data_IF_006161976850
#
_entry.id   IF_006161976850
#
_cell.length_a   1.000
_cell.length_b   1.000
_cell.length_c   1.000
_cell.angle_alpha   90.00
_cell.angle_beta   90.00
_cell.angle_gamma   90.00
#
_symmetry.space_group_name_H-M   'P 1'
#
loop_
_entity.id
_entity.type
_entity.pdbx_description
1 polymer ?
#
# COMPACT_ATOMS: atom_id res chain seq x y z
N UNK A 1 -5.34 -35.14 -57.45
CA UNK A 1 -4.62 -34.13 -57.48
C UNK A 1 -5.14 -32.47 -57.02
N UNK A 2 -5.28 -32.23 -58.18
CA UNK A 2 -5.87 -30.92 -58.78
C UNK A 2 -6.81 -30.07 -57.51
N UNK A 3 -8.01 -30.60 -56.83
CA UNK A 3 -8.90 -30.55 -55.67
C UNK A 3 -8.11 -30.14 -54.51
N UNK A 4 -7.27 -30.29 -53.91
CA UNK A 4 -6.39 -31.00 -52.90
C UNK A 4 -6.20 -29.08 -52.69
N UNK A 5 -5.19 -28.98 -53.55
CA UNK A 5 -5.01 -27.45 -53.46
C UNK A 5 -5.72 -26.42 -53.71
N UNK A 6 -6.99 -26.46 -53.95
CA UNK A 6 -7.90 -25.21 -54.06
C UNK A 6 -8.85 -25.41 -52.40
N UNK A 7 -8.58 -26.82 -51.74
CA UNK A 7 -9.25 -26.88 -50.52
C UNK A 7 -8.61 -26.51 -49.72
N UNK A 8 -7.00 -26.59 -49.69
CA UNK A 8 -6.32 -25.59 -48.36
C UNK A 8 -6.06 -24.13 -48.81
N UNK A 9 -6.28 -23.76 -50.11
CA UNK A 9 -6.47 -22.38 -50.54
C UNK A 9 -7.65 -21.90 -49.99
N UNK A 10 -8.67 -22.38 -49.75
CA UNK A 10 -10.02 -21.90 -49.08
C UNK A 10 -9.97 -21.82 -47.54
N UNK A 11 -9.21 -23.04 -47.05
CA UNK A 11 -9.35 -23.05 -45.23
C UNK A 11 -8.29 -22.17 -45.36
N UNK A 12 -7.39 -21.59 -45.53
CA UNK A 12 -6.52 -20.53 -45.58
C UNK A 12 -7.25 -18.85 -45.61
N UNK A 13 -8.29 -18.81 -46.24
CA UNK A 13 -8.95 -18.18 -46.51
C UNK A 13 -9.51 -17.23 -45.95
N UNK A 14 -10.48 -18.63 -45.54
CA UNK A 14 -11.97 -18.70 -44.67
C UNK A 14 -11.24 -18.35 -43.11
N UNK A 15 -10.06 -18.86 -42.67
CA UNK A 15 -9.64 -18.43 -41.68
C UNK A 15 -9.40 -17.02 -41.45
N UNK A 16 -8.80 -16.65 -42.56
CA UNK A 16 -8.61 -14.86 -42.49
C UNK A 16 -9.94 -14.03 -42.26
N UNK A 17 -10.97 -14.30 -43.05
CA UNK A 17 -12.29 -13.52 -43.26
C UNK A 17 -13.13 -13.76 -41.92
N UNK A 18 -12.95 -14.99 -41.08
CA UNK A 18 -13.49 -15.10 -39.70
C UNK A 18 -13.45 -14.57 -38.11
N UNK A 19 -12.41 -13.73 -38.53
CA UNK A 19 -11.96 -12.42 -37.34
C UNK A 19 -12.81 -11.56 -37.29
N UNK A 20 -13.86 -11.57 -37.53
CA UNK A 20 -15.08 -10.22 -37.03
C UNK A 20 -14.98 -10.91 -35.91
N UNK A 21 -14.16 -10.22 -34.84
CA UNK A 21 -14.30 -10.15 -33.12
C UNK A 21 -15.75 -9.14 -33.41
N UNK A 22 -16.80 -9.33 -32.78
CA UNK A 22 -17.66 -8.78 -32.30
C UNK A 22 -17.38 -7.91 -31.10
N UNK A 23 -17.27 -6.48 -31.01
CA UNK A 23 -16.83 -6.34 -30.38
C UNK A 23 -18.29 -6.56 -28.89
N UNK A 24 -17.29 -7.04 -28.35
CA UNK A 24 -18.07 -7.58 -26.56
C UNK A 24 -18.13 -6.07 -25.81
N UNK A 25 -19.52 -5.32 -26.06
CA UNK A 25 -19.43 -4.46 -25.11
C UNK A 25 -18.59 -4.46 -23.79
N UNK A 26 -17.99 -3.64 -23.32
CA UNK A 26 -17.18 -3.45 -22.64
C UNK A 26 -18.10 -3.41 -20.78
N UNK A 27 -18.55 -5.09 -21.19
CA UNK A 27 -19.36 -5.24 -19.79
C UNK A 27 -18.02 -4.68 -19.00
N UNK A 28 -18.18 -3.39 -18.09
CA UNK A 28 -16.93 -2.90 -17.26
C UNK A 28 -17.54 -4.65 -15.98
N UNK A 29 -16.35 -4.84 -16.11
CA UNK A 29 -16.15 -5.99 -15.03
C UNK A 29 -16.25 -5.51 -13.72
N UNK A 30 -17.72 -5.87 -12.94
CA UNK A 30 -18.11 -5.86 -11.66
C UNK A 30 -16.79 -5.30 -10.78
N UNK A 31 -16.30 -6.19 -10.98
CA UNK A 31 -14.76 -6.46 -9.70
C UNK A 31 -13.74 -5.70 -9.86
N UNK A 32 -13.72 -4.80 -11.76
CA UNK A 32 -12.58 -3.52 -11.55
C UNK A 32 -13.40 -2.72 -11.18
N UNK A 33 -15.13 -2.30 -11.16
CA UNK A 33 -15.09 -1.03 -10.24
C UNK A 33 -15.36 -1.11 -9.16
N UNK A 34 -15.28 -2.35 -8.14
CA UNK A 34 -15.00 -2.22 -6.74
C UNK A 34 -13.87 -1.94 -6.11
N UNK A 35 -12.71 -1.58 -6.89
CA UNK A 35 -11.44 -0.86 -6.59
C UNK A 35 -11.15 0.22 -6.72
N UNK A 36 -12.39 0.71 -7.59
CA UNK A 36 -12.14 1.95 -7.92
C UNK A 36 -13.17 2.85 -6.86
N UNK A 37 -13.48 2.79 -5.76
CA UNK A 37 -13.39 3.45 -4.75
C UNK A 37 -12.84 3.20 -3.71
N UNK A 38 -12.80 4.57 -2.52
CA UNK A 38 -11.97 4.30 -1.76
C UNK A 38 -12.59 3.79 -0.49
N UNK A 39 -12.83 2.55 0.06
CA UNK A 39 -14.14 1.45 0.84
C UNK A 39 -12.99 1.53 2.21
N UNK A 40 -11.87 1.85 2.48
CA UNK A 40 -10.87 1.93 3.53
C UNK A 40 -10.96 3.41 4.57
N UNK A 41 -10.48 4.59 3.61
CA UNK A 41 -10.94 5.78 3.99
C UNK A 41 -12.36 5.88 5.68
N UNK A 42 -12.08 6.20 6.92
CA UNK A 42 -12.42 6.16 7.87
C UNK A 42 -14.01 6.47 7.58
N UNK A 43 -15.05 6.32 7.97
CA UNK A 43 -16.42 6.65 8.15
C UNK A 43 -16.65 7.74 9.29
N UNK A 44 -15.44 7.98 10.02
CA UNK A 44 -15.64 9.03 11.08
C UNK A 44 -14.16 9.92 11.25
N UNK A 45 -13.47 10.47 11.24
CA UNK A 45 -13.13 11.30 11.12
C UNK A 45 -11.94 10.99 12.61
N UNK A 46 -10.46 11.19 12.13
CA UNK A 46 -9.58 11.16 13.40
C UNK A 46 -10.04 12.65 14.57
N UNK A 47 -9.71 11.90 15.29
CA UNK A 47 -9.63 12.65 16.63
C UNK A 47 -8.63 14.48 16.84
N UNK A 48 -9.06 15.18 15.91
CA UNK A 48 -7.89 16.50 15.48
C UNK A 48 -7.68 17.48 16.41
N UNK A 49 -9.26 17.75 16.43
CA UNK A 49 -9.41 19.36 17.22
C UNK A 49 -10.38 19.03 18.21
N UNK A 50 -10.64 17.26 18.43
CA UNK A 50 -11.72 17.71 19.73
C UNK A 50 -10.94 17.37 21.27
N UNK A 51 -10.01 17.11 21.08
CA UNK A 51 -8.55 16.86 22.04
C UNK A 51 -7.25 17.66 21.95
N UNK A 52 -6.88 17.49 22.70
CA UNK A 52 -5.81 18.73 22.54
C UNK A 52 -4.90 17.40 23.20
N UNK A 53 -4.06 17.32 22.69
CA UNK A 53 -3.23 16.30 22.64
C UNK A 53 -2.35 16.47 23.76
N UNK A 54 -1.64 17.80 22.99
CA UNK A 54 -0.20 18.26 24.10
C UNK A 54 -0.98 19.04 25.83
N UNK A 55 0.19 18.66 26.77
CA UNK A 55 0.36 19.66 27.91
C UNK A 55 0.33 21.68 27.41
N UNK A 56 -0.75 21.89 28.07
CA UNK A 56 -0.84 23.05 27.95
C UNK A 56 0.26 23.87 29.00
N UNK A 57 0.96 23.08 29.63
CA UNK A 57 1.78 23.82 30.77
C UNK A 57 2.81 22.34 30.78
N UNK A 58 4.19 23.13 30.24
CA UNK A 58 5.19 22.45 30.34
C UNK A 58 5.50 21.39 31.90
N UNK A 59 5.37 20.64 32.20
CA UNK A 59 5.56 19.68 33.72
C UNK A 59 7.57 18.86 33.62
N UNK A 60 7.95 19.71 34.41
CA UNK A 60 9.34 19.09 34.42
C UNK A 60 9.12 17.49 35.55
N UNK A 61 9.43 16.32 34.21
CA UNK A 61 8.95 14.94 34.86
C UNK A 61 10.66 14.57 35.80
N UNK A 62 11.76 15.11 35.49
CA UNK A 62 12.97 14.54 35.85
C UNK A 62 13.34 14.61 37.24
N UNK A 63 11.91 14.59 38.04
CA UNK A 63 11.92 14.22 39.60
C UNK A 63 11.23 12.53 39.52
N UNK A 64 11.29 12.39 38.70
CA UNK A 64 10.39 10.87 38.36
C UNK A 64 11.46 9.80 37.68
N UNK A 65 11.02 8.72 38.25
CA UNK A 65 12.23 7.47 37.65
C UNK A 65 12.12 7.34 36.48
N UNK A 66 10.89 7.57 35.54
CA UNK A 66 10.20 7.58 34.22
C UNK A 66 11.75 7.97 33.21
N UNK A 67 10.98 7.20 31.83
CA UNK A 67 12.64 7.36 30.94
C UNK A 67 12.54 9.15 29.88
N UNK A 68 13.46 9.15 29.60
CA UNK A 68 13.36 10.49 28.95
C UNK A 68 12.48 10.19 27.49
N UNK A 69 12.34 8.84 27.01
CA UNK A 69 12.15 8.72 26.40
C UNK A 69 10.21 8.70 26.91
N UNK A 70 9.52 8.48 27.74
CA UNK A 70 8.44 8.18 28.11
C UNK A 70 7.85 9.26 28.54
N UNK A 71 8.87 10.25 28.77
CA UNK A 71 8.92 11.93 29.68
C UNK A 71 8.26 12.64 28.38
N UNK A 72 9.06 12.27 26.96
CA UNK A 72 8.20 12.38 25.40
C UNK A 72 6.66 12.38 25.47
N UNK A 73 6.85 11.04 25.48
CA UNK A 73 5.30 10.46 25.35
C UNK A 73 4.51 11.15 26.29
N UNK A 74 4.87 11.14 27.30
CA UNK A 74 4.13 11.89 28.46
C UNK A 74 3.04 13.34 27.83
N UNK A 75 4.27 14.33 27.03
CA UNK A 75 4.32 15.37 26.88
C UNK A 75 3.10 15.59 25.46
N UNK A 76 3.70 14.63 24.89
CA UNK A 76 3.01 14.10 23.36
C UNK A 76 1.66 13.92 23.34
N UNK A 77 0.99 13.01 24.56
CA UNK A 77 -0.34 12.97 25.31
C UNK A 77 -0.94 13.49 26.11
N UNK A 78 -0.20 14.39 26.53
CA UNK A 78 -0.66 15.82 27.52
C UNK A 78 -1.37 15.30 29.24
N UNK A 79 -0.80 14.07 29.53
CA UNK A 79 -0.60 13.92 30.73
C UNK A 79 0.79 14.11 31.71
N UNK A 80 1.30 14.55 31.26
CA UNK A 80 2.96 14.96 32.45
C UNK A 80 2.29 15.73 33.60
N UNK A 81 1.30 16.39 33.95
CA UNK A 81 0.58 17.16 35.23
C UNK A 81 0.34 15.92 36.11
N UNK A 82 -0.35 14.98 35.41
CA UNK A 82 -1.14 13.93 35.94
C UNK A 82 -0.25 12.96 36.60
N UNK A 83 0.71 12.50 35.33
CA UNK A 83 1.71 11.68 36.02
C UNK A 83 2.50 12.08 37.29
N UNK A 84 3.25 13.44 37.18
CA UNK A 84 3.80 14.51 38.29
C UNK A 84 2.90 14.44 39.32
N UNK A 85 1.93 14.38 39.10
CA UNK A 85 0.91 14.85 40.70
C UNK A 85 0.75 13.19 41.05
N UNK A 86 0.45 12.26 40.50
CA UNK A 86 0.58 11.06 40.65
C UNK A 86 1.76 10.58 41.75
N UNK A 87 3.11 10.40 41.08
CA UNK A 87 4.28 10.65 41.63
C UNK A 87 4.45 11.17 43.38
N UNK A 88 3.87 12.75 43.29
CA UNK A 88 4.31 13.44 44.31
C UNK A 88 3.60 12.99 45.51
N UNK A 89 2.19 12.18 45.45
CA UNK A 89 1.06 11.36 46.20
C UNK A 89 1.61 10.15 46.05
N UNK A 90 2.57 9.39 45.87
CA UNK A 90 2.20 7.81 45.57
C UNK A 90 2.32 7.11 47.29
N UNK A 91 3.44 8.07 48.16
CA UNK A 91 3.70 7.55 49.63
C UNK A 91 3.04 7.76 50.39
N UNK A 92 1.31 9.09 49.90
CA UNK A 92 0.56 9.36 51.56
C UNK A 92 -0.34 8.34 50.97
N UNK A 93 -0.83 7.28 52.20
CA UNK A 93 -1.67 6.49 51.92
C UNK A 93 -3.07 6.91 53.06
N UNK A 94 -3.26 8.29 53.20
CA UNK A 94 -4.85 9.27 53.95
C UNK A 94 -5.71 8.41 52.60
N UNK A 95 -6.75 8.60 53.23
CA UNK A 95 -7.92 8.07 52.71
C UNK A 95 -8.63 9.27 51.31
N UNK A 96 -7.86 10.34 51.38
CA UNK A 96 -7.66 11.86 50.58
C UNK A 96 -7.03 11.31 49.23
N UNK A 97 -5.39 10.78 49.68
CA UNK A 97 -5.12 10.53 48.62
C UNK A 97 -4.99 9.14 47.59
N UNK A 98 -5.48 8.39 48.54
CA UNK A 98 -5.80 7.25 48.23
C UNK A 98 -7.10 7.38 46.80
N UNK A 99 -7.79 8.00 47.06
CA UNK A 99 -8.88 8.57 46.31
C UNK A 99 -8.27 9.40 45.28
N UNK A 100 -7.27 10.33 45.38
CA UNK A 100 -6.79 10.94 44.31
C UNK A 100 -6.08 9.87 43.55
N UNK A 101 -5.18 9.20 43.95
CA UNK A 101 -4.47 8.50 43.29
C UNK A 101 -5.41 7.73 42.38
N UNK A 102 -6.62 6.99 42.53
CA UNK A 102 -7.06 6.25 41.60
C UNK A 102 -7.89 7.35 40.61
N UNK A 103 -8.16 8.68 40.94
CA UNK A 103 -8.89 9.65 39.82
C UNK A 103 -7.54 9.74 39.29
N UNK A 104 -6.51 9.90 39.14
CA UNK A 104 -5.60 10.11 38.32
C UNK A 104 -5.08 8.88 37.77
N UNK A 105 -4.82 8.05 37.88
CA UNK A 105 -4.72 6.45 37.38
C UNK A 105 -5.71 6.77 36.13
N UNK A 106 -7.02 7.07 36.65
CA UNK A 106 -8.55 6.40 35.36
C UNK A 106 -7.91 7.71 34.51
N UNK A 107 -7.60 8.56 34.75
CA UNK A 107 -7.61 9.83 33.90
C UNK A 107 -6.48 9.67 33.23
N UNK A 108 -4.88 8.88 33.22
CA UNK A 108 -3.97 8.86 32.44
C UNK A 108 -4.32 7.32 31.68
N UNK A 109 -4.91 6.33 32.26
CA UNK A 109 -5.31 5.09 31.41
C UNK A 109 -6.19 5.45 30.45
N UNK A 110 -7.75 5.90 30.83
CA UNK A 110 -8.54 6.81 29.83
C UNK A 110 -7.58 7.77 28.26
N UNK A 111 -6.83 8.50 28.44
CA UNK A 111 -5.99 8.95 27.81
C UNK A 111 -4.74 7.99 27.15
N UNK A 112 -4.24 7.20 27.92
CA UNK A 112 -3.69 6.25 27.00
C UNK A 112 -4.69 4.96 26.41
N UNK A 113 -5.86 4.59 26.44
CA UNK A 113 -6.72 3.85 25.88
C UNK A 113 -7.20 4.86 24.52
N UNK A 114 -7.14 5.85 24.75
CA UNK A 114 -7.82 6.43 23.86
C UNK A 114 -6.70 6.70 22.86
N UNK A 115 -5.71 6.92 22.98
CA UNK A 115 -4.43 6.84 22.00
C UNK A 115 -3.92 5.51 21.37
N UNK A 116 -3.90 4.46 21.83
CA UNK A 116 -3.83 3.17 21.28
C UNK A 116 -5.43 2.90 20.61
N UNK A 117 -6.27 3.47 20.60
CA UNK A 117 -7.57 2.82 20.23
C UNK A 117 -7.43 4.37 18.75
N UNK A 118 -7.16 5.54 18.82
CA UNK A 118 -6.36 6.13 17.44
C UNK A 118 -5.49 5.37 16.39
N UNK A 119 -4.64 4.81 17.35
CA UNK A 119 -2.97 4.46 16.81
C UNK A 119 -3.73 3.07 15.91
N UNK A 120 -4.69 1.78 16.79
CA UNK A 120 -5.38 1.19 16.00
C UNK A 120 -6.15 1.59 14.47
N UNK A 121 -6.56 2.28 14.75
CA UNK A 121 -7.34 2.63 14.13
C UNK A 121 -6.65 3.34 12.15
N UNK A 122 -6.06 4.05 13.03
CA UNK A 122 -5.14 4.63 11.75
C UNK A 122 -4.15 3.00 11.31
N UNK A 123 -3.55 1.97 11.88
CA UNK A 123 -2.90 0.67 11.34
C UNK A 123 -4.03 0.29 10.63
N UNK A 124 -5.45 0.22 10.98
CA UNK A 124 -6.26 -0.51 10.17
C UNK A 124 -6.71 0.26 8.95
N UNK A 125 -6.44 1.28 8.94
CA UNK A 125 -6.89 2.01 7.16
C UNK A 125 -6.15 1.52 6.43
N UNK A 126 -4.96 1.08 7.42
CA UNK A 126 -3.63 1.25 6.29
C UNK A 126 -3.54 -0.30 5.89
N UNK A 127 -4.35 -1.34 7.23
CA UNK A 127 -4.14 -2.85 6.30
C UNK A 127 -5.14 -2.69 5.10
N UNK A 128 -6.43 -2.66 5.47
CA UNK A 128 -7.08 -2.22 4.29
C UNK A 128 -6.96 -1.81 3.19
N UNK A 129 -6.03 -0.42 3.21
CA UNK A 129 -5.73 -0.01 1.60
C UNK A 129 -4.80 -0.78 1.52
N UNK A 130 -3.81 -1.44 2.30
CA UNK A 130 -2.57 -2.56 2.01
C UNK A 130 -3.54 -3.80 0.84
N UNK A 131 -3.96 -4.45 1.67
CA UNK A 131 -4.49 -5.56 1.14
C UNK A 131 -5.40 -4.80 -0.28
N UNK A 132 -6.49 -3.92 -0.41
CA UNK A 132 -7.02 -3.41 -1.16
C UNK A 132 -6.27 -2.81 -2.45
N UNK A 133 -4.72 -2.65 -2.22
CA UNK A 133 -4.23 -2.94 -3.30
C UNK A 133 -3.36 -3.90 -3.80
N UNK A 134 -3.06 -4.54 -3.22
CA UNK A 134 -2.71 -6.20 -3.08
C UNK A 134 -4.21 -7.12 -3.91
N UNK A 135 -4.95 -7.07 -3.65
CA UNK A 135 -6.10 -7.58 -4.21
C UNK A 135 -6.36 -7.00 -5.61
N UNK A 136 -6.25 -5.77 -6.07
CA UNK A 136 -6.44 -5.04 -7.12
C UNK A 136 -5.32 -5.59 -7.74
N UNK A 137 -3.43 -5.31 -7.22
CA UNK A 137 -2.63 -5.89 -8.48
C UNK A 137 -2.68 -7.41 -8.89
N UNK A 138 -2.91 -8.53 -7.75
CA UNK A 138 -3.64 -9.75 -7.58
C UNK A 138 -4.40 -10.19 -8.88
N UNK A 139 -5.26 -9.18 -9.26
CA UNK A 139 -6.36 -9.13 -9.80
C UNK A 139 -6.19 -8.84 -11.80
N UNK A 140 -5.22 -7.60 -11.53
CA UNK A 140 -4.40 -7.61 -12.94
C UNK A 140 -3.37 -8.65 -13.40
N UNK A 141 -2.76 -9.15 -12.28
CA UNK A 141 -1.83 -10.17 -12.89
C UNK A 141 -2.49 -11.21 -13.30
N UNK A 142 -3.74 -11.77 -12.88
CA UNK A 142 -4.55 -12.60 -13.16
C UNK A 142 -5.12 -12.87 -14.70
N UNK A 143 -5.10 -11.61 -14.95
CA UNK A 143 -5.86 -11.00 -16.11
C UNK A 143 -4.55 -10.82 -17.30
N UNK A 144 -3.36 -10.62 -16.80
CA UNK A 144 -1.74 -10.07 -17.40
C UNK A 144 -1.53 -11.76 -17.77
N UNK A 145 -1.85 -12.52 -16.60
CA UNK A 145 -0.81 -13.99 -17.09
C UNK A 145 -1.68 -15.12 -18.01
N UNK A 146 -3.16 -14.59 -18.35
CA UNK A 146 -4.01 -15.24 -18.72
C UNK A 146 -4.05 -15.09 -20.32
N UNK A 147 -3.61 -13.59 -20.45
CA UNK A 147 -3.48 -13.04 -21.71
C UNK A 147 -1.91 -13.83 -22.11
N UNK A 148 -1.19 -13.25 -21.42
CA UNK A 148 0.58 -14.08 -21.86
C UNK A 148 0.40 -15.61 -22.19
N UNK A 149 -0.17 -16.23 -21.51
CA UNK A 149 -0.46 -17.67 -21.43
C UNK A 149 -0.69 -18.00 -22.60
N UNK A 150 -2.21 -17.21 -23.53
CA UNK A 150 -2.69 -17.52 -24.46
C UNK A 150 -2.04 -17.03 -25.69
N UNK A 151 -1.29 -16.42 -25.58
CA UNK A 151 -0.15 -15.45 -26.37
C UNK A 151 1.30 -15.98 -26.48
N UNK A 152 1.71 -17.12 -25.63
CA UNK A 152 2.55 -17.71 -25.96
C UNK A 152 2.39 -19.31 -26.04
N UNK A 153 0.94 -19.98 -25.39
CA UNK A 153 0.66 -21.21 -26.35
C UNK A 153 0.30 -20.63 -28.07
N UNK A 154 -0.06 -19.87 -28.49
CA UNK A 154 -0.58 -19.33 -29.49
C UNK A 154 0.75 -19.62 -30.68
N UNK A 155 1.48 -18.87 -30.07
CA UNK A 155 3.30 -18.93 -30.76
C UNK A 155 3.48 -20.32 -31.02
N UNK A 156 3.47 -21.15 -30.11
CA UNK A 156 4.21 -22.24 -29.70
C UNK A 156 3.10 -23.33 -31.01
N UNK A 157 1.71 -22.80 -30.87
CA UNK A 157 0.88 -23.64 -31.65
C UNK A 157 1.55 -23.58 -33.27
N UNK A 158 1.53 -22.12 -33.38
CA UNK A 158 1.82 -21.72 -34.89
C UNK A 158 3.19 -22.22 -35.43
N UNK A 159 4.08 -21.92 -34.79
CA UNK A 159 5.21 -22.43 -34.55
C UNK A 159 5.46 -23.53 -35.26
N UNK A 160 4.74 -24.67 -34.37
CA UNK A 160 4.52 -26.52 -34.69
C UNK A 160 3.54 -26.97 -35.90
N UNK A 161 3.03 -25.37 -36.36
CA UNK A 161 1.66 -25.74 -37.43
C UNK A 161 2.80 -25.47 -38.93
N UNK A 162 3.23 -24.08 -38.63
CA UNK A 162 4.56 -23.90 -39.80
C UNK A 162 5.35 -24.86 -40.12
N UNK A 163 6.09 -25.53 -39.57
CA UNK A 163 7.22 -26.11 -39.44
C UNK A 163 6.45 -27.89 -40.29
N UNK A 164 5.34 -28.18 -39.61
CA UNK A 164 5.14 -28.87 -40.21
C UNK A 164 4.47 -28.89 -41.53
N UNK A 165 3.45 -27.69 -42.00
CA UNK A 165 3.22 -27.31 -43.49
C UNK A 165 4.52 -27.05 -43.99
N UNK A 166 5.64 -26.56 -43.86
CA UNK A 166 6.82 -26.38 -44.35
C UNK A 166 7.38 -27.40 -44.79
N UNK A 167 7.16 -28.59 -43.99
CA UNK A 167 7.70 -29.85 -44.15
C UNK A 167 7.27 -30.90 -45.60
N UNK A 168 5.82 -30.63 -45.50
CA UNK A 168 4.73 -30.96 -46.35
C UNK A 168 4.35 -30.43 -47.40
N UNK A 169 5.22 -29.39 -47.48
CA UNK A 169 5.06 -28.73 -49.27
C UNK A 169 6.08 -28.88 -49.94
N UNK A 170 6.19 -29.17 -51.38
CA UNK A 170 7.49 -29.61 -52.28
C UNK A 170 7.70 -28.32 -53.15
N UNK A 171 7.04 -27.21 -52.85
CA UNK A 171 7.26 -26.25 -54.12
C UNK A 171 7.74 -25.22 -53.18
N UNK A 172 8.56 -25.00 -53.83
CA UNK A 172 9.61 -24.21 -53.15
C UNK A 172 9.15 -22.83 -52.29
N UNK A 173 8.48 -21.79 -53.80
CA UNK A 173 7.84 -20.74 -53.66
C UNK A 173 7.08 -20.43 -52.26
N UNK A 174 6.05 -21.65 -52.21
CA UNK A 174 5.10 -21.64 -51.40
C UNK A 174 5.46 -21.76 -49.84
N UNK A 175 6.58 -23.12 -49.54
CA UNK A 175 7.09 -23.07 -48.57
C UNK A 175 8.03 -22.21 -47.86
N UNK A 176 8.71 -21.60 -48.74
CA UNK A 176 9.37 -20.29 -47.89
C UNK A 176 8.08 -19.57 -47.97
N UNK A 177 6.91 -19.09 -48.43
CA UNK A 177 5.97 -18.07 -48.16
C UNK A 177 5.46 -18.48 -46.60
N UNK A 178 5.24 -19.76 -46.52
CA UNK A 178 4.98 -20.47 -45.40
C UNK A 178 5.50 -20.87 -44.00
N UNK A 179 6.73 -20.86 -44.30
CA UNK A 179 8.01 -20.99 -43.07
C UNK A 179 8.62 -19.82 -42.57
N UNK A 180 8.51 -18.34 -43.40
CA UNK A 180 8.99 -17.16 -43.25
C UNK A 180 7.97 -16.55 -42.96
N UNK A 181 6.38 -16.60 -43.09
CA UNK A 181 4.89 -15.87 -42.60
C UNK A 181 4.75 -16.66 -41.30
N UNK A 182 4.74 -17.77 -41.15
CA UNK A 182 4.73 -18.47 -39.54
C UNK A 182 5.51 -18.44 -38.79
N UNK A 183 6.91 -18.08 -39.59
CA UNK A 183 7.85 -17.49 -38.10
C UNK A 183 7.98 -16.63 -37.52
N UNK A 184 7.72 -15.31 -38.75
CA UNK A 184 7.33 -14.01 -38.28
C UNK A 184 6.31 -14.20 -37.64
N UNK A 185 5.28 -14.64 -37.61
CA UNK A 185 3.94 -14.54 -36.99
C UNK A 185 4.33 -15.19 -35.38
N UNK A 186 4.57 -16.13 -35.11
CA UNK A 186 4.74 -16.96 -34.28
C UNK A 186 5.69 -16.10 -33.05
N UNK A 187 7.28 -15.44 -33.59
CA UNK A 187 8.05 -14.65 -33.40
C UNK A 187 7.53 -13.29 -32.49
N UNK A 188 6.21 -12.90 -33.69
CA UNK A 188 5.84 -11.41 -33.07
C UNK A 188 4.92 -11.65 -32.01
N UNK A 189 4.18 -13.10 -32.17
CA UNK A 189 3.26 -13.64 -31.32
C UNK A 189 4.50 -13.67 -29.94
N UNK A 190 5.58 -14.09 -29.39
CA UNK A 190 6.53 -14.23 -28.41
C UNK A 190 6.32 -13.00 -28.28
N UNK A 191 7.04 -11.75 -28.92
CA UNK A 191 7.72 -10.62 -28.62
C UNK A 191 6.54 -9.74 -28.06
N UNK A 192 5.33 -9.83 -28.66
CA UNK A 192 4.21 -9.60 -27.49
C UNK A 192 4.06 -9.71 -26.13
N UNK A 193 4.68 -10.91 -25.79
CA UNK A 193 4.88 -11.48 -24.06
C UNK A 193 5.84 -10.52 -23.53
N UNK A 194 6.94 -10.61 -24.41
CA UNK A 194 8.31 -9.90 -23.41
C UNK A 194 8.19 -8.61 -22.54
N UNK A 195 7.38 -7.66 -23.40
CA UNK A 195 6.84 -6.36 -22.91
C UNK A 195 5.46 -6.09 -22.89
N UNK A 196 4.57 -6.99 -22.62
CA UNK A 196 3.16 -6.68 -22.24
C UNK A 196 2.91 -5.44 -21.71
N UNK A 197 2.15 -4.65 -22.48
CA UNK A 197 1.58 -3.02 -21.60
C UNK A 197 0.33 -4.45 -21.34
N UNK A 198 0.68 -4.62 -19.76
CA UNK A 198 -0.69 -4.80 -19.02
C UNK A 198 -1.82 -4.26 -18.78
N UNK A 199 -2.95 -4.49 -18.69
CA UNK A 199 -4.37 -4.27 -18.30
C UNK A 199 -4.17 -3.37 -16.85
N UNK A 200 -4.81 -2.10 -16.83
CA UNK A 200 -5.06 -1.37 -15.70
C UNK A 200 -6.11 -1.09 -15.37
N UNK A 201 -6.35 -0.36 -14.13
CA UNK A 201 -7.60 0.14 -13.66
C UNK A 201 -7.71 1.45 -12.69
N UNK A 202 -8.91 1.68 -12.62
CA UNK A 202 -8.99 2.90 -12.15
C UNK A 202 -9.01 2.55 -10.41
N UNK A 203 -8.07 3.11 -9.59
CA UNK A 203 -7.73 3.37 -8.63
C UNK A 203 -7.72 4.43 -7.68
N UNK A 204 -8.97 5.10 -6.93
CA UNK A 204 -8.37 6.15 -6.04
C UNK A 204 -8.45 6.21 -4.85
N UNK A 205 -7.68 6.75 -4.15
CA UNK A 205 -7.70 7.30 -2.60
C UNK A 205 -7.49 8.71 -1.94
N UNK A 206 -8.10 8.90 -2.49
CA UNK A 206 -8.74 10.64 -1.90
C UNK A 206 -8.44 11.37 -0.50
N UNK A 207 -8.44 10.30 0.46
CA UNK A 207 -7.82 10.15 1.62
C UNK A 207 -6.25 9.09 1.44
N UNK A 208 -4.99 9.59 1.24
CA UNK A 208 -4.23 9.12 1.16
C UNK A 208 -3.05 9.26 2.54
N UNK A 209 -3.04 8.57 3.01
CA UNK A 209 -1.84 8.95 4.05
C UNK A 209 -0.51 8.65 3.75
N UNK A 210 -0.36 7.87 2.65
CA UNK A 210 1.73 7.81 1.89
C UNK A 210 1.61 9.17 1.69
N UNK A 211 0.39 10.01 0.81
CA UNK A 211 0.67 12.00 0.60
C UNK A 211 1.16 12.38 1.70
N UNK A 212 0.98 12.54 2.92
CA UNK A 212 0.90 13.02 4.26
C UNK A 212 2.27 13.00 4.17
N UNK A 213 2.91 11.60 4.93
CA UNK A 213 4.22 10.94 4.92
C UNK A 213 5.41 11.74 3.91
N UNK A 214 4.91 11.92 2.12
CA UNK A 214 5.40 11.91 1.37
C UNK A 214 5.96 14.13 1.13
N UNK A 215 4.94 14.27 1.69
CA UNK A 215 4.83 15.65 1.12
C UNK A 215 5.21 16.41 2.72
N UNK A 216 5.10 16.18 3.89
CA UNK A 216 5.16 16.50 4.78
C UNK A 216 4.49 18.00 5.54
N UNK A 217 3.71 17.94 5.08
CA UNK A 217 2.50 19.34 4.83
C UNK A 217 2.66 20.09 6.22
N UNK A 218 2.67 21.28 6.28
CA UNK A 218 2.80 22.22 7.71
C UNK A 218 1.15 21.51 8.35
N UNK A 219 0.45 21.77 8.26
CA UNK A 219 -0.94 21.57 8.40
C UNK A 219 -1.08 19.84 8.43
N UNK A 220 -1.61 19.24 9.12
CA UNK A 220 -1.68 17.65 8.83
C UNK A 220 -3.00 17.25 9.38
N UNK A 221 -3.76 17.10 8.35
CA UNK A 221 -5.17 16.48 8.09
C UNK A 221 -5.72 14.93 8.49
N UNK A 222 -4.44 13.91 8.04
CA UNK A 222 -4.70 12.69 7.86
C UNK A 222 -3.87 11.96 8.83
N UNK A 223 -4.05 12.42 9.93
CA UNK A 223 -3.24 11.37 10.90
C UNK A 223 -3.89 12.63 12.23
N UNK A 224 -4.01 11.85 13.17
CA UNK A 224 -4.00 11.76 14.61
C UNK A 224 -3.33 12.83 14.87
N UNK A 225 -3.21 13.86 15.71
CA UNK A 225 -1.96 14.75 16.19
C UNK A 225 -1.16 13.89 16.91
N UNK A 226 -1.08 13.35 18.08
CA UNK A 226 -0.02 13.08 18.51
C UNK A 226 0.72 11.54 17.91
N UNK A 227 -0.10 10.94 16.80
CA UNK A 227 0.59 10.22 15.78
C UNK A 227 1.52 10.58 15.15
N UNK A 228 1.31 12.42 14.41
CA UNK A 228 1.81 12.82 13.75
C UNK A 228 3.29 13.35 14.11
N UNK A 229 3.05 13.41 15.59
CA UNK A 229 4.33 14.22 16.65
C UNK A 229 5.27 13.46 16.70
N UNK A 230 4.88 12.01 17.20
CA UNK A 230 5.42 10.51 17.54
C UNK A 230 6.53 10.03 15.68
N UNK A 231 5.59 9.91 14.82
CA UNK A 231 6.86 10.20 13.07
C UNK A 231 7.56 11.12 13.02
N UNK A 232 7.47 12.35 13.48
CA UNK A 232 8.52 13.44 12.79
C UNK A 232 9.74 14.03 14.18
N UNK A 233 9.21 12.58 15.58
CA UNK A 233 10.09 13.17 16.54
C UNK A 233 11.41 12.47 16.53
N UNK A 234 12.31 12.59 16.71
CA UNK A 234 13.80 11.76 16.42
C UNK A 234 14.02 10.77 17.41
N UNK A 235 13.61 10.95 18.86
CA UNK A 235 13.43 9.75 19.73
C UNK A 235 12.92 8.45 19.26
N UNK A 236 11.82 8.73 18.63
CA UNK A 236 10.98 7.72 18.19
C UNK A 236 11.57 6.99 17.47
N UNK A 237 12.72 6.90 16.77
CA UNK A 237 13.43 6.75 15.83
C UNK A 237 14.26 5.53 16.56
N UNK A 238 14.77 3.59 15.91
CA UNK A 238 15.80 3.51 16.36
C UNK A 238 16.99 3.70 16.43
N UNK A 239 17.48 4.77 15.68
CA UNK A 239 18.94 5.13 16.01
C UNK A 239 18.89 6.62 16.87
N UNK A 240 17.91 7.50 16.28
CA UNK A 240 17.61 8.91 17.06
C UNK A 240 18.20 10.06 15.76
N UNK A 241 18.91 9.54 14.60
CA UNK A 241 19.54 10.17 13.49
C UNK A 241 18.35 11.06 12.46
N UNK A 242 17.36 10.26 12.34
CA UNK A 242 15.89 10.88 11.64
C UNK A 242 15.24 10.69 12.22
N UNK A 243 13.78 11.15 11.84
CA UNK A 243 12.47 10.71 11.99
C UNK A 243 12.31 9.66 11.48
N UNK A 244 11.15 9.10 12.24
CA UNK A 244 10.36 7.87 11.33
C UNK A 244 10.04 8.00 9.99
N UNK A 245 9.08 9.45 10.00
CA UNK A 245 8.85 9.58 8.55
C UNK A 245 9.65 9.80 7.65
N UNK A 246 10.58 10.14 7.82
CA UNK A 246 12.24 10.31 7.45
C UNK A 246 12.64 8.76 6.37
N UNK A 247 12.71 8.27 7.62
CA UNK A 247 13.18 6.43 7.50
C UNK A 247 12.41 5.58 7.03
N UNK A 248 11.31 5.62 6.62
CA UNK A 248 10.22 5.65 5.58
C UNK A 248 10.51 6.12 4.21
N UNK A 249 10.48 7.14 4.01
CA UNK A 249 10.86 7.43 2.94
C UNK A 249 11.85 7.10 1.97
N UNK A 250 13.03 7.28 3.26
CA UNK A 250 14.37 6.53 2.45
C UNK A 250 14.66 5.51 2.60
N UNK A 251 13.71 4.45 3.19
CA UNK A 251 13.27 2.86 1.93
C UNK A 251 12.34 2.88 0.92
N UNK A 252 11.67 3.62 0.96
CA UNK A 252 10.56 4.19 -0.65
C UNK A 252 12.16 3.97 -1.37
N UNK A 253 12.50 5.18 -1.33
CA UNK A 253 13.18 6.03 -2.53
C UNK A 253 14.15 4.49 -2.79
N UNK A 254 14.61 4.21 -1.90
CA UNK A 254 15.65 3.02 -1.89
C UNK A 254 15.10 1.64 -2.70
N UNK A 255 14.56 1.41 -2.00
CA UNK A 255 13.94 -0.16 -2.57
C UNK A 255 12.92 -0.32 -3.13
N UNK A 256 11.75 0.69 -3.42
CA UNK A 256 10.25 0.68 -4.50
C UNK A 256 10.81 1.99 -5.90
N UNK A 257 11.52 2.71 -5.91
CA UNK A 257 12.47 3.33 -6.55
C UNK A 257 13.46 3.42 -7.30
N UNK A 258 14.33 2.72 -6.64
CA UNK A 258 16.00 2.47 -7.52
C UNK A 258 16.48 4.23 -6.79
N UNK A 259 15.99 4.91 -6.25
CA UNK A 259 16.33 5.72 -6.12
C UNK A 259 15.61 7.44 -7.08
N UNK A 260 15.33 6.54 -7.55
CA UNK A 260 14.27 8.03 -8.86
C UNK A 260 12.97 7.16 -8.83
N UNK A 261 12.25 8.77 -8.49
CA UNK A 261 11.06 8.98 -8.86
C UNK A 261 10.53 9.94 -9.87
N UNK A 262 9.01 9.36 -10.84
CA UNK A 262 9.60 10.33 -11.54
C UNK A 262 7.45 10.79 -11.36
N UNK A 263 7.51 11.82 -12.23
CA UNK A 263 6.61 12.81 -11.56
C UNK A 263 4.98 11.91 -12.14
N UNK A 264 4.82 11.29 -12.96
CA UNK A 264 3.77 10.47 -13.19
C UNK A 264 3.43 9.56 -12.11
N UNK A 265 4.59 9.03 -11.78
CA UNK A 265 5.01 7.81 -10.69
C UNK A 265 4.84 8.56 -9.23
N UNK A 266 5.04 9.53 -8.98
CA UNK A 266 4.54 10.63 -7.72
C UNK A 266 3.32 11.00 -7.61
N UNK A 267 2.96 11.40 -8.88
CA UNK A 267 1.46 11.98 -8.86
C UNK A 267 0.52 11.17 -8.43
N UNK A 268 0.80 9.69 -9.22
CA UNK A 268 0.01 8.21 -9.05
C UNK A 268 -0.21 7.80 -7.72
N UNK A 269 1.34 7.72 -7.24
CA UNK A 269 1.08 7.14 -5.35
C UNK A 269 0.61 8.35 -4.74
N UNK A 270 1.10 9.40 -4.55
CA UNK A 270 0.84 10.46 -3.23
C UNK A 270 -0.12 11.62 -3.72
N UNK A 271 -0.72 11.42 -4.95
CA UNK A 271 -2.40 12.37 -5.45
C UNK A 271 -3.15 11.68 -4.91
N UNK A 272 -4.39 11.57 -5.55
CA UNK A 272 -5.98 10.82 -5.32
C UNK A 272 -5.64 9.86 -6.30
N UNK A 273 -4.64 8.82 -6.76
CA UNK A 273 -5.17 7.92 -7.89
C UNK A 273 -5.14 8.36 -9.01
N UNK A 274 -5.73 7.14 -9.78
CA UNK A 274 -5.76 7.10 -11.09
C UNK A 274 -6.03 5.93 -11.92
N UNK A 275 -5.37 5.78 -12.94
CA UNK A 275 -4.88 4.43 -13.63
C UNK A 275 -4.17 3.87 -13.42
N UNK A 276 -3.79 2.89 -12.30
CA UNK A 276 -2.88 1.67 -12.00
C UNK A 276 -2.44 0.52 -12.62
N UNK A 277 -0.76 0.05 -12.88
CA UNK A 277 -0.71 -0.80 -13.53
C UNK A 277 -0.87 -2.19 -12.06
N UNK A 278 -0.65 -3.63 -12.69
CA UNK A 278 -0.01 -4.20 -11.58
C UNK A 278 0.96 -4.10 -10.32
N UNK A 279 2.10 -3.53 -11.35
CA UNK A 279 3.47 -3.18 -10.58
C UNK A 279 2.89 -2.24 -9.83
N UNK A 280 2.67 -0.89 -10.22
CA UNK A 280 1.83 0.51 -9.38
C UNK A 280 1.14 -0.13 -7.73
N UNK A 281 0.36 -1.60 -8.02
CA UNK A 281 -0.10 -1.49 -6.95
C UNK A 281 0.22 -2.10 -6.14
N UNK A 282 1.45 -3.16 -6.11
CA UNK A 282 2.53 -3.83 -5.86
C UNK A 282 2.96 -2.52 -4.74
N UNK A 283 3.60 -1.71 -6.03
CA UNK A 283 4.67 -0.72 -5.14
C UNK A 283 3.56 0.19 -3.93
N UNK A 284 2.37 0.50 -4.26
CA UNK A 284 1.71 1.12 -3.53
C UNK A 284 0.96 0.06 -2.22
N UNK A 285 0.89 -1.00 -2.42
CA UNK A 285 0.70 -2.11 -1.75
C UNK A 285 1.97 -2.32 -0.37
N UNK A 286 2.89 -2.46 -0.85
CA UNK A 286 4.32 -2.41 -0.34
C UNK A 286 4.68 -1.25 0.77
N UNK A 287 4.70 0.00 0.42
CA UNK A 287 4.72 1.09 0.98
C UNK A 287 3.70 1.43 1.95
N UNK A 288 2.37 0.69 2.19
CA UNK A 288 1.24 1.08 2.99
C UNK A 288 1.71 0.02 4.00
N UNK A 289 2.49 -1.15 3.38
CA UNK A 289 2.37 -2.11 4.79
C UNK A 289 3.71 -1.64 5.24
N UNK A 290 4.58 -1.17 4.79
CA UNK A 290 6.13 -0.49 5.33
C UNK A 290 5.29 0.57 6.59
N UNK A 291 4.70 1.32 6.31
CA UNK A 291 3.88 2.67 6.65
C UNK A 291 2.98 2.26 7.96
N UNK A 292 2.49 1.28 7.59
CA UNK A 292 1.70 0.36 8.71
C UNK A 292 2.60 -0.28 9.87
N UNK A 293 3.25 -1.24 9.30
CA UNK A 293 4.63 -1.92 10.44
C UNK A 293 5.14 -0.61 11.49
N UNK A 294 5.18 -0.20 10.95
CA UNK A 294 5.70 1.62 11.36
C UNK A 294 4.85 2.07 12.42
N UNK A 295 3.20 2.11 12.42
CA UNK A 295 2.73 2.83 12.75
C UNK A 295 2.40 2.02 14.00
N UNK A 296 2.48 0.39 13.72
CA UNK A 296 2.27 -0.65 14.30
C UNK A 296 3.38 -0.86 15.89
N UNK A 297 4.49 -0.69 15.38
CA UNK A 297 5.54 0.26 16.36
C UNK A 297 5.32 0.52 17.53
N UNK A 298 4.78 1.85 17.65
CA UNK A 298 4.60 2.76 17.94
C UNK A 298 3.66 2.25 19.30
N UNK A 299 3.40 1.18 19.30
CA UNK A 299 2.55 0.36 20.04
C UNK A 299 3.82 0.07 21.92
N UNK A 300 4.56 -0.12 21.28
CA UNK A 300 6.10 -0.23 22.02
C UNK A 300 6.48 0.46 22.78
N UNK A 301 6.16 2.07 22.43
CA UNK A 301 6.71 3.42 23.30
C UNK A 301 5.48 3.63 24.21
N UNK A 302 4.17 3.14 23.81
CA UNK A 302 2.86 3.05 24.49
C UNK A 302 2.92 2.32 26.30
N UNK A 303 3.08 0.90 25.31
CA UNK A 303 3.58 -0.32 26.47
C UNK A 303 4.58 0.02 27.96
N UNK A 304 5.69 0.40 27.34
CA UNK A 304 6.58 1.02 27.77
C UNK A 304 6.14 1.77 29.27
N UNK A 305 5.44 3.15 28.72
CA UNK A 305 4.22 3.68 29.59
C UNK A 305 3.43 3.08 30.24
N UNK A 306 2.53 2.31 29.81
CA UNK A 306 1.48 1.62 30.26
C UNK A 306 2.40 1.02 32.11
N UNK A 307 3.90 0.03 31.51
CA UNK A 307 4.40 -0.84 32.25
C UNK A 307 4.69 0.55 33.22
N UNK A 308 5.37 1.03 33.29
CA UNK A 308 5.79 2.66 34.04
C UNK A 308 5.15 3.01 34.94
N UNK A 309 3.94 3.58 34.76
CA UNK A 309 2.20 3.89 35.48
C UNK A 309 1.97 2.93 35.98
N UNK A 310 2.01 1.87 35.81
CA UNK A 310 1.37 0.63 36.46
C UNK A 310 2.00 0.10 37.93
N UNK A 311 3.46 0.39 37.96
CA UNK A 311 4.59 -0.24 38.82
C UNK A 311 4.92 1.24 39.65
N UNK A 312 3.64 2.39 39.46
CA UNK A 312 4.26 3.24 40.88
C UNK A 312 2.82 2.89 41.47
N UNK A 313 3.19 1.61 42.02
CA UNK A 313 1.59 1.42 43.30
C UNK A 313 3.02 1.16 44.42
#
# INVERSE_FOLDING_TARGET
MKNLSKICSVLLLTAVISSCSTPKKTASNSKLLGFKYNYCAPGVPYLQNEISWKDSVRTDLSKTNISAHDQLLCRILGISSYVNDLYTINHDHSPEAISRQVLLKQKITSRLLLAQTQLQAVAAELDCEGERADMAAAYLDGINSKRNTKLTVGSVIIGALTTVATAAISKNSVQTAVGVGGGLLGAGLGALTINPKGKQLEFYHDHNLLRTIWTEPKTNTDYPEFVWEMLHEKSFSNKGDVTLSQSIKNRWLQFEFDEHIDQTQEALLFGNGGYYRSDDLHTRATMINQLQSTIRSLNQDLSSLIAFITRME
#
